data_IF_561187355198
#
_entry.id   IF_561187355198
#
_cell.length_a   1.000
_cell.length_b   1.000
_cell.length_c   1.000
_cell.angle_alpha   90.00
_cell.angle_beta   90.00
_cell.angle_gamma   90.00
#
_symmetry.space_group_name_H-M   'P 1'
#
loop_
_entity.id
_entity.type
_entity.pdbx_description
1 polymer ?
#
# COMPACT_ATOMS: atom_id res chain seq x y z
N UNK A 1 -8.41 18.71 10.34
CA UNK A 1 -9.75 19.67 9.75
C UNK A 1 -11.06 19.35 10.83
N UNK A 2 -11.23 19.99 11.70
CA UNK A 2 -11.52 19.81 12.29
C UNK A 2 -13.03 21.25 13.11
N UNK A 3 -13.83 20.98 12.11
CA UNK A 3 -15.30 21.66 12.36
C UNK A 3 -16.15 20.96 13.23
N UNK A 4 -16.60 21.23 14.38
CA UNK A 4 -17.56 20.66 15.60
C UNK A 4 -18.79 20.70 15.25
N UNK A 5 -19.24 19.39 14.22
CA UNK A 5 -20.57 19.44 13.94
C UNK A 5 -21.79 19.54 15.06
N UNK A 6 -22.53 20.44 14.36
CA UNK A 6 -23.62 20.97 15.12
C UNK A 6 -25.19 20.12 15.92
N UNK A 7 -25.40 19.02 14.37
CA UNK A 7 -26.72 18.69 14.85
C UNK A 7 -25.91 17.43 14.85
N UNK A 8 -25.72 16.40 15.93
CA UNK A 8 -25.51 14.91 15.78
C UNK A 8 -26.68 14.33 15.85
N UNK A 9 -27.81 14.91 15.42
CA UNK A 9 -29.19 14.07 15.61
C UNK A 9 -29.64 14.18 13.66
N UNK A 10 -28.68 14.84 12.97
CA UNK A 10 -28.71 14.65 11.46
C UNK A 10 -27.33 13.66 11.13
N UNK A 11 -26.49 14.02 11.34
CA UNK A 11 -25.41 13.42 11.12
C UNK A 11 -23.86 13.38 12.26
N UNK A 12 -23.23 12.57 12.43
CA UNK A 12 -22.17 12.30 13.58
C UNK A 12 -20.93 13.57 12.59
N UNK A 13 -20.77 13.89 11.72
CA UNK A 13 -19.89 14.42 10.74
C UNK A 13 -20.82 15.95 10.46
N UNK A 14 -19.45 16.83 9.97
CA UNK A 14 -20.14 18.13 9.54
C UNK A 14 -20.64 17.59 8.03
N UNK A 15 -21.56 17.81 7.66
CA UNK A 15 -22.07 18.29 6.14
C UNK A 15 -22.31 19.71 5.55
N UNK A 16 -22.07 19.51 4.41
CA UNK A 16 -22.79 21.11 3.66
C UNK A 16 -23.13 20.50 2.36
N UNK A 17 -24.48 21.56 1.83
CA UNK A 17 -24.93 21.65 0.82
C UNK A 17 -23.92 21.82 -0.52
N UNK A 18 -24.39 21.01 -1.97
CA UNK A 18 -22.87 20.86 -2.82
C UNK A 18 -23.61 21.69 -3.89
N UNK A 19 -23.38 22.41 -4.94
CA UNK A 19 -23.56 22.90 -6.07
C UNK A 19 -23.25 22.06 -6.89
N UNK A 20 -23.82 21.44 -8.38
CA UNK A 20 -24.41 22.44 -8.87
C UNK A 20 -26.04 21.72 -8.45
N UNK A 21 -26.40 20.69 -7.40
CA UNK A 21 -27.72 20.38 -7.26
C UNK A 21 -28.57 21.56 -5.99
N UNK A 22 -27.52 22.28 -5.13
CA UNK A 22 -28.47 23.23 -4.83
C UNK A 22 -27.73 24.67 -5.10
N UNK A 23 -28.94 25.01 -6.06
CA UNK A 23 -29.11 26.32 -6.22
C UNK A 23 -27.73 27.30 -5.58
N UNK A 24 -27.69 26.99 -4.14
CA UNK A 24 -27.08 28.28 -3.47
C UNK A 24 -25.38 27.56 -3.61
N UNK A 25 -24.38 28.28 -3.66
CA UNK A 25 -22.68 28.44 -3.78
C UNK A 25 -22.78 27.32 -2.07
N UNK A 26 -21.61 26.43 -2.56
CA UNK A 26 -21.08 25.55 -0.90
C UNK A 26 -20.44 26.40 -0.36
N UNK A 27 -20.98 27.65 0.46
CA UNK A 27 -20.54 28.46 0.74
C UNK A 27 -20.28 28.25 2.58
N UNK A 28 -19.54 27.12 2.48
CA UNK A 28 -19.47 26.68 3.79
C UNK A 28 -20.02 26.60 4.83
N UNK A 29 -20.98 27.34 4.74
CA UNK A 29 -22.43 26.09 5.81
C UNK A 29 -22.92 25.22 5.93
N UNK A 30 -23.18 25.15 6.95
CA UNK A 30 -23.90 23.81 7.15
C UNK A 30 -25.15 23.38 6.70
N UNK A 31 -25.60 22.16 6.55
CA UNK A 31 -26.40 21.57 5.62
C UNK A 31 -27.36 21.02 6.80
N UNK A 32 -28.48 22.20 6.81
CA UNK A 32 -29.28 22.38 8.16
C UNK A 32 -30.49 21.03 7.98
N UNK A 33 -30.89 20.54 7.17
CA UNK A 33 -31.84 19.53 6.79
C UNK A 33 -31.30 18.42 5.58
N UNK A 34 -32.33 17.39 5.81
CA UNK A 34 -31.69 16.46 4.70
C UNK A 34 -32.67 16.32 3.48
N UNK A 35 -32.81 17.85 2.93
CA UNK A 35 -33.77 17.82 1.87
C UNK A 35 -33.06 18.43 0.57
N UNK A 36 -31.67 18.37 0.95
CA UNK A 36 -30.64 18.54 -0.28
C UNK A 36 -29.21 17.26 -0.47
N UNK A 37 -28.82 17.44 -1.15
CA UNK A 37 -27.52 16.82 -1.51
C UNK A 37 -26.37 17.22 -0.62
N UNK A 38 -25.53 16.51 0.45
CA UNK A 38 -24.98 17.31 1.00
C UNK A 38 -24.03 16.33 1.40
N UNK A 39 -22.34 16.65 1.46
CA UNK A 39 -21.65 15.94 1.25
C UNK A 39 -21.14 16.19 2.76
N UNK A 40 -19.91 15.37 3.52
CA UNK A 40 -19.13 14.99 4.99
C UNK A 40 -17.50 15.20 4.52
N UNK A 41 -16.87 15.55 5.33
CA UNK A 41 -15.82 15.21 5.63
C UNK A 41 -15.62 14.07 6.59
N UNK A 42 -15.47 13.03 6.16
CA UNK A 42 -15.90 11.82 7.42
C UNK A 42 -14.23 11.96 7.69
N UNK A 43 -13.47 12.29 7.24
CA UNK A 43 -12.19 12.13 7.62
C UNK A 43 -10.96 13.42 7.20
N UNK A 44 -10.09 13.96 8.38
CA UNK A 44 -9.24 15.15 7.60
C UNK A 44 -7.93 14.75 8.27
N UNK A 45 -7.22 13.65 7.65
CA UNK A 45 -6.08 13.71 8.83
C UNK A 45 -5.05 14.32 8.98
N UNK A 46 -4.74 15.12 10.01
CA UNK A 46 -3.00 15.48 9.72
C UNK A 46 -2.34 14.63 10.06
N UNK A 47 -1.27 14.21 8.58
CA UNK A 47 -0.13 13.11 9.20
C UNK A 47 0.98 14.14 9.94
N UNK A 48 1.91 13.37 10.44
CA UNK A 48 3.03 14.14 11.00
C UNK A 48 4.07 14.39 9.70
N UNK A 49 4.27 15.60 9.85
CA UNK A 49 5.00 15.90 8.84
C UNK A 49 6.15 16.38 9.07
N UNK A 50 7.15 15.90 8.39
CA UNK A 50 8.82 16.39 8.25
C UNK A 50 9.58 17.23 7.35
N UNK A 51 10.62 18.06 7.40
CA UNK A 51 10.92 18.74 6.94
C UNK A 51 12.15 18.44 5.92
N UNK A 52 12.69 18.64 4.56
CA UNK A 52 13.86 17.58 4.45
C UNK A 52 14.54 19.06 4.22
N UNK A 53 16.02 18.90 4.38
CA UNK A 53 17.06 19.70 4.19
C UNK A 53 17.14 20.63 3.00
N UNK A 54 16.14 20.30 1.52
CA UNK A 54 15.82 20.98 0.40
C UNK A 54 14.63 21.99 0.79
N UNK A 55 14.02 21.66 2.05
CA UNK A 55 12.75 22.17 2.00
C UNK A 55 11.46 22.22 2.10
N UNK A 56 11.72 20.52 0.93
CA UNK A 56 10.60 20.14 0.73
C UNK A 56 9.94 19.42 2.38
N UNK A 57 8.31 19.29 2.46
CA UNK A 57 7.76 18.92 3.95
C UNK A 57 7.10 18.11 3.40
N UNK A 58 7.22 16.51 3.96
CA UNK A 58 6.71 14.82 3.45
C UNK A 58 5.86 14.62 4.28
N UNK A 59 4.42 14.23 4.60
CA UNK A 59 3.89 13.47 5.56
C UNK A 59 2.99 12.29 4.52
N UNK A 60 2.75 11.58 5.80
CA UNK A 60 2.09 10.01 4.84
C UNK A 60 0.96 9.89 5.80
N UNK A 61 -0.10 9.49 5.00
CA UNK A 61 -1.11 8.85 5.78
C UNK A 61 -1.85 7.64 4.76
N UNK A 62 -2.14 6.78 5.71
CA UNK A 62 -3.30 5.49 5.35
C UNK A 62 -4.30 5.60 5.33
N UNK A 63 -5.71 6.04 4.54
CA UNK A 63 -7.25 5.72 4.87
C UNK A 63 -7.37 4.67 4.03
N UNK A 64 -8.75 4.33 5.21
CA UNK A 64 -9.65 3.70 4.49
C UNK A 64 -10.98 3.13 5.69
N UNK A 65 -12.15 2.75 4.91
CA UNK A 65 -12.78 2.66 5.40
C UNK A 65 -13.25 0.88 5.83
N UNK A 66 -13.49 0.19 6.98
CA UNK A 66 -13.60 -1.31 7.88
C UNK A 66 -14.28 -1.26 8.78
N UNK A 67 -15.13 -2.45 8.35
CA UNK A 67 -16.00 -3.24 9.21
C UNK A 67 -14.80 -4.24 10.59
N UNK A 68 -13.74 -3.82 9.94
CA UNK A 68 -12.68 -4.64 11.04
C UNK A 68 -12.68 -3.91 12.60
N UNK A 69 -12.57 -4.35 13.62
CA UNK A 69 -12.04 -3.85 14.70
C UNK A 69 -10.46 -3.20 14.74
N UNK A 70 -10.02 -2.58 15.48
CA UNK A 70 -8.88 -1.86 15.49
C UNK A 70 -7.67 -2.78 16.08
N UNK A 71 -7.99 -3.78 16.49
CA UNK A 71 -6.88 -4.91 17.10
C UNK A 71 -6.82 -5.40 15.18
N UNK A 72 -7.25 -5.64 14.56
CA UNK A 72 -7.30 -6.32 13.35
C UNK A 72 -6.24 -4.86 12.44
N UNK A 73 -6.23 -3.76 12.67
CA UNK A 73 -6.11 -2.62 12.21
C UNK A 73 -4.55 -2.36 12.83
N UNK A 74 -4.20 -3.22 13.77
CA UNK A 74 -3.01 -2.29 14.49
C UNK A 74 -1.80 -3.51 13.60
N UNK A 75 -1.87 -4.56 13.30
CA UNK A 75 -0.73 -5.42 12.15
C UNK A 75 -0.73 -4.49 11.22
N UNK A 76 -1.52 -4.20 10.18
CA UNK A 76 -1.23 -3.58 9.41
C UNK A 76 -0.25 -2.16 9.28
N UNK A 77 -1.11 -1.41 10.25
CA UNK A 77 -0.66 -0.03 10.53
C UNK A 77 1.38 -0.50 10.72
N UNK A 78 1.74 -1.68 11.74
CA UNK A 78 2.88 -2.41 12.37
C UNK A 78 3.76 -2.39 10.85
N UNK A 79 2.57 -3.21 9.76
CA UNK A 79 3.68 -3.83 8.55
C UNK A 79 3.80 -2.43 7.91
N UNK A 80 3.25 -1.14 8.31
CA UNK A 80 3.85 -0.04 7.19
C UNK A 80 4.80 1.09 7.73
N UNK A 81 4.66 0.96 8.85
CA UNK A 81 5.65 1.81 9.66
C UNK A 81 7.25 1.13 10.25
N UNK A 82 6.62 -0.08 10.39
CA UNK A 82 8.03 -0.94 10.88
C UNK A 82 7.79 -2.57 9.86
N UNK A 83 8.58 -1.92 8.48
CA UNK A 83 8.35 -3.19 8.00
C UNK A 83 9.39 -4.36 8.34
N UNK A 84 9.37 -5.82 8.07
CA UNK A 84 9.58 -7.11 8.11
C UNK A 84 11.34 -6.56 7.51
N UNK A 85 12.18 -6.94 8.18
CA UNK A 85 13.26 -6.73 6.74
C UNK A 85 13.37 -7.92 5.50
N UNK A 86 13.76 -7.21 4.69
CA UNK A 86 14.07 -8.14 3.67
C UNK A 86 15.22 -9.01 3.16
N UNK A 87 15.70 -9.99 3.18
CA UNK A 87 17.35 -10.96 3.00
C UNK A 87 17.22 -10.78 1.70
N UNK A 88 17.73 -10.87 0.78
CA UNK A 88 17.87 -11.20 -0.53
C UNK A 88 19.12 -12.45 -0.44
N UNK A 89 18.84 -13.57 -0.68
CA UNK A 89 19.39 -14.72 -0.87
C UNK A 89 20.87 -14.85 -1.76
N UNK A 90 20.69 -14.37 -3.51
CA UNK A 90 21.21 -14.64 -4.70
C UNK A 90 21.88 -13.25 -5.09
N UNK A 91 22.76 -13.38 -5.53
CA UNK A 91 23.72 -12.18 -6.36
C UNK A 91 23.28 -11.65 -7.74
N UNK A 92 22.27 -11.97 -7.90
CA UNK A 92 21.72 -11.16 -9.49
C UNK A 92 21.17 -10.39 -9.03
N UNK A 93 19.84 -10.16 -8.19
CA UNK A 93 19.40 -8.71 -7.25
C UNK A 93 19.91 -7.91 -6.04
N UNK A 94 19.49 -6.79 -5.78
CA UNK A 94 19.58 -6.31 -5.05
C UNK A 94 18.68 -5.59 -4.29
N UNK A 95 18.48 -5.49 -3.05
CA UNK A 95 17.72 -4.81 -2.30
C UNK A 95 17.70 -2.91 -2.17
N UNK A 96 16.77 -2.54 -2.37
CA UNK A 96 16.25 -1.10 -2.53
C UNK A 96 15.74 -0.57 -0.87
N UNK A 97 15.61 -1.31 -0.17
CA UNK A 97 14.71 -1.90 1.08
C UNK A 97 13.18 -1.34 0.77
N UNK A 98 12.36 -0.89 2.10
CA UNK A 98 10.97 -0.68 2.01
C UNK A 98 10.14 1.05 1.77
N UNK A 99 10.15 0.96 0.37
CA UNK A 99 8.96 2.28 0.14
C UNK A 99 8.15 2.36 1.14
N UNK A 100 7.76 3.23 1.83
CA UNK A 100 6.48 3.78 2.76
C UNK A 100 5.68 4.43 1.58
N UNK A 101 5.95 4.94 0.67
CA UNK A 101 5.31 5.86 -0.22
C UNK A 101 4.17 4.90 -1.45
N UNK A 102 4.67 3.79 -1.27
CA UNK A 102 4.33 2.82 -2.49
C UNK A 102 3.93 1.49 -1.71
N UNK A 103 4.46 1.03 -0.10
CA UNK A 103 3.72 0.18 0.72
C UNK A 103 4.50 -1.07 0.32
N UNK A 104 5.51 -0.74 -0.36
CA UNK A 104 6.20 -2.15 -0.99
C UNK A 104 7.74 -2.21 -0.99
N UNK A 105 8.39 -3.17 -0.91
CA UNK A 105 10.09 -3.43 -1.26
C UNK A 105 10.26 -3.38 -2.63
N UNK A 106 11.04 -2.83 -2.64
CA UNK A 106 12.00 -2.58 -3.89
C UNK A 106 12.98 -3.26 -4.29
N UNK A 107 13.53 -4.43 -5.06
CA UNK A 107 14.04 -4.86 -5.43
C UNK A 107 14.73 -4.32 -7.12
N UNK A 108 15.96 -4.56 -7.37
CA UNK A 108 16.75 -4.15 -8.78
C UNK A 108 17.49 -5.08 -9.45
N UNK A 109 16.89 -5.88 -10.39
CA UNK A 109 17.76 -6.99 -11.34
C UNK A 109 19.50 -6.21 -11.58
N UNK A 110 20.38 -6.80 -11.27
CA UNK A 110 21.37 -6.61 -11.31
C UNK A 110 21.62 -6.81 -12.58
N UNK A 111 21.46 -7.39 -13.30
CA UNK A 111 21.47 -8.10 -14.91
C UNK A 111 19.87 -8.06 -15.65
N UNK A 112 19.63 -7.13 -16.64
CA UNK A 112 18.72 -6.98 -17.03
C UNK A 112 18.10 -8.56 -18.22
N UNK A 113 16.44 -8.79 -18.00
CA UNK A 113 16.54 -9.94 -18.74
C UNK A 113 16.72 -11.50 -18.59
N UNK A 114 17.42 -11.47 -17.85
CA UNK A 114 18.45 -12.72 -17.59
C UNK A 114 16.97 -13.85 -16.46
N UNK A 115 16.80 -15.07 -16.98
CA UNK A 115 16.34 -15.78 -15.97
C UNK A 115 16.85 -16.07 -15.06
N UNK A 116 17.02 -15.15 -14.05
CA UNK A 116 17.09 -15.97 -13.01
C UNK A 116 15.75 -15.48 -11.78
N UNK A 117 16.19 -16.45 -11.06
CA UNK A 117 15.23 -16.74 -9.88
C UNK A 117 15.68 -16.45 -8.58
N UNK A 118 14.80 -15.25 -8.50
CA UNK A 118 14.81 -14.50 -7.36
C UNK A 118 14.68 -14.55 -5.91
N UNK A 119 15.56 -14.95 -5.19
CA UNK A 119 14.99 -15.85 -3.35
C UNK A 119 15.31 -14.77 -2.39
N UNK A 120 14.43 -14.60 -1.24
CA UNK A 120 14.71 -13.70 -0.51
C UNK A 120 13.85 -14.40 0.52
N UNK A 121 14.34 -13.66 1.84
CA UNK A 121 13.68 -14.34 3.68
C UNK A 121 13.33 -12.79 3.65
N UNK A 122 11.68 -12.90 4.05
CA UNK A 122 10.85 -11.86 5.01
C UNK A 122 10.76 -12.02 6.33
N UNK A 123 11.01 -11.66 7.46
CA UNK A 123 11.79 -11.89 8.42
C UNK A 123 10.45 -11.16 9.92
N UNK A 124 9.22 -12.10 9.25
CA UNK A 124 7.90 -11.64 9.94
C UNK A 124 8.17 -11.67 11.20
N UNK A 125 7.76 -10.82 12.27
CA UNK A 125 7.27 -10.95 13.49
C UNK A 125 6.46 -10.09 14.08
N UNK A 126 6.11 -10.37 15.30
CA UNK A 126 5.11 -9.74 16.12
C UNK A 126 5.53 -7.92 15.68
N UNK A 127 6.46 -7.48 15.97
CA UNK A 127 6.74 -6.25 15.98
C UNK A 127 7.22 -5.43 14.33
N UNK A 128 7.23 -6.33 13.43
CA UNK A 128 6.88 -6.12 12.15
C UNK A 128 6.26 -7.21 11.32
N UNK A 129 4.61 -7.34 11.54
CA UNK A 129 4.06 -8.71 10.61
C UNK A 129 4.14 -8.22 9.42
N UNK A 130 4.15 -9.11 8.63
CA UNK A 130 3.78 -9.29 7.26
C UNK A 130 2.10 -9.31 6.90
N UNK A 131 1.71 -8.40 6.72
CA UNK A 131 0.29 -8.20 5.73
C UNK A 131 0.47 -7.46 4.58
N UNK A 132 0.20 -8.54 3.71
CA UNK A 132 -0.22 -8.20 2.16
C UNK A 132 0.89 -7.45 1.70
N UNK A 133 1.94 -7.59 1.50
CA UNK A 133 3.17 -7.31 1.15
C UNK A 133 3.46 -7.30 -0.31
N UNK A 134 3.91 -6.20 -0.75
CA UNK A 134 3.96 -6.21 -1.94
C UNK A 134 5.34 -5.77 -2.51
N UNK A 135 5.96 -6.18 -3.79
CA UNK A 135 7.12 -6.17 -4.17
C UNK A 135 7.28 -5.31 -5.36
N UNK A 136 8.45 -4.36 -5.83
CA UNK A 136 8.36 -3.86 -7.06
C UNK A 136 9.95 -4.19 -7.45
N UNK A 137 10.05 -5.20 -8.68
CA UNK A 137 11.20 -5.66 -9.09
C UNK A 137 11.72 -5.40 -10.48
N UNK A 138 12.57 -4.28 -10.02
CA UNK A 138 12.69 -3.15 -11.35
C UNK A 138 14.11 -4.14 -12.20
N UNK A 139 13.50 -3.87 -13.44
CA UNK A 139 14.35 -4.60 -14.57
C UNK A 139 14.08 -5.85 -14.43
N UNK A 140 12.81 -6.33 -14.39
CA UNK A 140 12.90 -7.79 -14.49
C UNK A 140 11.96 -8.09 -16.09
N UNK A 141 11.67 -7.52 -16.59
CA UNK A 141 11.54 -7.87 -18.50
C UNK A 141 10.18 -7.69 -18.28
N UNK A 142 9.80 -8.66 -19.74
CA UNK A 142 8.11 -9.08 -19.77
C UNK A 142 7.55 -10.06 -19.33
N UNK A 143 8.75 -11.21 -18.53
CA UNK A 143 7.94 -12.47 -18.39
C UNK A 143 7.01 -12.56 -17.40
N UNK A 144 6.09 -13.60 -17.41
CA UNK A 144 5.43 -13.79 -15.92
C UNK A 144 6.04 -13.98 -14.81
N UNK A 145 5.45 -14.55 -13.62
CA UNK A 145 5.98 -14.38 -12.54
C UNK A 145 5.42 -15.84 -11.86
N UNK A 146 6.31 -17.03 -11.59
CA UNK A 146 5.89 -18.22 -10.78
C UNK A 146 6.25 -17.37 -9.24
N UNK A 147 5.30 -18.15 -8.21
CA UNK A 147 5.62 -17.72 -6.89
C UNK A 147 5.61 -19.20 -5.92
N UNK A 148 6.71 -19.45 -5.12
CA UNK A 148 6.94 -20.31 -4.07
C UNK A 148 6.70 -19.51 -2.70
N UNK A 149 6.37 -19.97 -1.81
CA UNK A 149 6.44 -19.64 -0.40
C UNK A 149 6.85 -20.64 0.43
N UNK A 150 7.83 -20.62 1.23
CA UNK A 150 8.49 -21.93 1.82
C UNK A 150 8.20 -23.51 0.97
N UNK A 151 9.03 -22.89 0.02
CA UNK A 151 8.92 -24.36 -1.18
C UNK A 151 7.21 -24.36 -1.80
N UNK A 152 6.27 -24.18 -0.93
CA UNK A 152 4.74 -24.67 -1.99
C UNK A 152 4.95 -23.27 -2.69
N UNK A 153 4.14 -24.05 -3.72
CA UNK A 153 3.77 -23.21 -5.36
C UNK A 153 2.42 -22.12 -4.66
N UNK A 154 2.37 -21.09 -5.05
CA UNK A 154 1.02 -20.56 -5.11
C UNK A 154 0.42 -20.10 -6.44
N UNK A 155 -0.43 -20.39 -6.94
CA UNK A 155 -1.22 -19.90 -8.30
C UNK A 155 -1.66 -18.33 -8.11
N UNK A 156 -1.73 -18.18 -9.48
CA UNK A 156 -1.99 -16.59 -9.64
C UNK A 156 -3.60 -16.38 -9.20
N UNK A 157 -3.78 -15.65 -8.74
CA UNK A 157 -5.11 -15.15 -8.51
C UNK A 157 -5.65 -14.37 -7.30
N UNK A 158 -6.39 -14.71 -6.24
CA UNK A 158 -6.87 -14.02 -5.20
C UNK A 158 -5.40 -13.80 -4.29
N UNK A 159 -4.99 -14.24 -4.16
CA UNK A 159 -3.79 -14.64 -3.44
C UNK A 159 -2.23 -14.32 -3.80
N UNK A 160 -2.47 -13.75 -5.24
CA UNK A 160 -1.07 -13.84 -5.46
C UNK A 160 -1.59 -12.84 -6.45
N UNK A 161 -1.10 -12.05 -7.06
CA UNK A 161 -1.15 -10.77 -8.19
C UNK A 161 0.06 -10.60 -8.45
N UNK A 162 0.37 -10.52 -9.68
CA UNK A 162 1.32 -9.67 -10.28
C UNK A 162 0.73 -8.24 -11.22
N UNK A 163 1.66 -7.25 -12.02
CA UNK A 163 1.37 -7.06 -13.42
C UNK A 163 2.72 -6.39 -13.90
N UNK A 164 3.09 -5.83 -15.03
CA UNK A 164 4.30 -5.50 -15.63
C UNK A 164 4.09 -3.35 -15.56
N UNK A 165 4.96 -2.84 -14.88
CA UNK A 165 5.23 -1.47 -15.37
C UNK A 165 6.29 -1.38 -16.60
N UNK A 166 5.83 -0.98 -17.56
CA UNK A 166 6.79 -0.84 -18.76
C UNK A 166 7.29 0.30 -18.76
N UNK A 167 8.37 0.96 -18.56
CA UNK A 167 9.29 2.16 -18.86
C UNK A 167 9.59 2.46 -20.26
N UNK A 168 10.31 3.25 -20.44
CA UNK A 168 11.18 3.47 -21.84
C UNK A 168 11.64 2.45 -22.38
N UNK A 169 13.10 1.89 -21.69
CA UNK A 169 14.09 1.59 -21.32
C UNK A 169 14.00 -0.12 -20.53
N UNK A 170 13.04 -0.35 -19.39
CA UNK A 170 12.82 -1.33 -18.86
C UNK A 170 11.27 -1.65 -18.36
N UNK A 171 11.18 -2.87 -18.26
CA UNK A 171 10.08 -3.45 -17.21
C UNK A 171 10.04 -3.90 -16.36
N UNK A 172 9.25 -3.07 -15.35
CA UNK A 172 9.21 -3.33 -13.91
C UNK A 172 8.11 -4.34 -13.36
N UNK A 173 8.41 -5.69 -12.76
CA UNK A 173 7.22 -6.15 -12.12
C UNK A 173 7.22 -5.90 -10.88
N UNK A 174 5.62 -5.50 -10.43
CA UNK A 174 4.86 -5.52 -9.47
C UNK A 174 4.60 -6.75 -9.08
N UNK A 175 4.23 -7.33 -7.36
CA UNK A 175 3.76 -8.26 -7.10
C UNK A 175 2.99 -7.87 -5.97
N UNK A 176 2.12 -8.52 -5.37
CA UNK A 176 1.26 -8.02 -4.38
C UNK A 176 1.05 -9.50 -3.79
N UNK A 177 0.88 -10.26 -3.09
CA UNK A 177 0.53 -11.63 -2.04
C UNK A 177 -0.22 -11.14 -0.86
N UNK A 178 -1.31 -11.89 -0.97
CA UNK A 178 -2.62 -11.88 0.11
C UNK A 178 -1.48 -13.42 1.01
N UNK A 179 -1.53 -12.60 2.62
CA UNK A 179 -0.84 -13.30 3.65
C UNK A 179 -0.70 -12.54 4.94
N UNK A 180 -1.06 -12.94 6.06
CA UNK A 180 -0.56 -12.11 7.37
C UNK A 180 0.09 -13.58 8.06
N UNK A 181 1.78 -13.47 8.49
CA UNK A 181 2.48 -14.06 9.32
C UNK A 181 3.04 -12.94 10.06
N UNK A 182 3.39 -13.27 11.76
CA UNK A 182 4.28 -12.89 12.33
C UNK A 182 5.32 -13.66 12.50
N UNK A 183 5.97 -14.87 11.28
CA UNK A 183 6.84 -15.60 10.89
C UNK A 183 7.70 -15.19 9.86
N UNK A 184 8.80 -15.59 9.71
CA UNK A 184 9.71 -15.63 8.53
C UNK A 184 9.00 -16.44 7.21
N UNK A 185 9.04 -15.82 6.33
CA UNK A 185 8.79 -16.64 5.03
C UNK A 185 9.99 -16.61 4.09
N UNK A 186 10.47 -17.81 3.67
CA UNK A 186 11.00 -17.61 2.33
C UNK A 186 10.51 -17.56 1.00
N UNK A 187 10.32 -16.78 -0.07
CA UNK A 187 10.17 -16.04 -1.06
C UNK A 187 10.96 -16.67 -2.19
N UNK A 188 10.33 -17.18 -3.09
CA UNK A 188 10.98 -17.65 -4.52
C UNK A 188 10.31 -17.17 -5.85
N UNK A 189 10.62 -16.21 -6.68
CA UNK A 189 10.05 -15.50 -7.53
C UNK A 189 11.03 -15.90 -9.00
N UNK A 190 10.49 -16.59 -9.67
CA UNK A 190 10.66 -17.49 -10.94
C UNK A 190 10.17 -16.86 -11.93
N UNK A 191 11.05 -16.44 -13.20
CA UNK A 191 10.54 -16.31 -14.31
C UNK A 191 9.42 -17.17 -15.15
N UNK A 192 8.46 -17.20 -15.36
CA UNK A 192 7.21 -17.98 -16.01
C UNK A 192 7.14 -18.02 -17.34
N UNK A 193 6.72 -18.82 -18.24
CA UNK A 193 6.83 -18.45 -19.88
C UNK A 193 5.23 -17.39 -19.69
N UNK A 194 5.09 -16.35 -20.77
CA UNK A 194 4.18 -15.61 -21.30
C UNK A 194 2.59 -16.49 -21.27
#
# INVERSE_FOLDING_TARGET
GGTKELRPEYSKFPTWNHWPVSQAPSDGRYALAADRVSSSAITSPEPPMSRRKDGTVVGRFIMGLTDKSIEKLAPMARSWLKPAELKVKDNGFSSEGYSRDQRAYILSSNVPGVDNVLRFELLGSEDSPLVNPAFVVKNWGDKDVALKINGRQIRRGKDFRFGHHRLLESTDLIIWINISSVKPLLIELAPSGN
#
